data_IF_443342488002
#
_entry.id   IF_443342488002
#
_cell.length_a   1.000
_cell.length_b   1.000
_cell.length_c   1.000
_cell.angle_alpha   90.00
_cell.angle_beta   90.00
_cell.angle_gamma   90.00
#
_symmetry.space_group_name_H-M   'P 1'
#
loop_
_entity.id
_entity.type
_entity.pdbx_description
1 polymer ?
#
# COMPACT_ATOMS: atom_id res chain seq x y z
N UNK A 1 -1.95 -9.63 -37.26
CA UNK A 1 -2.17 -8.11 -36.62
C UNK A 1 -1.56 -8.28 -35.35
N UNK A 2 -0.09 -8.84 -34.81
CA UNK A 2 1.07 -8.14 -34.52
C UNK A 2 0.78 -7.63 -33.29
N UNK A 3 1.54 -8.17 -32.21
CA UNK A 3 3.12 -8.48 -32.14
C UNK A 3 3.46 -7.08 -31.36
N UNK A 4 4.04 -6.85 -30.28
CA UNK A 4 5.41 -6.18 -29.81
C UNK A 4 5.44 -7.34 -28.19
N UNK A 5 6.73 -7.60 -28.40
CA UNK A 5 7.58 -8.27 -27.02
C UNK A 5 8.62 -7.14 -27.31
N UNK A 6 9.24 -6.63 -26.34
CA UNK A 6 10.40 -5.79 -25.84
C UNK A 6 10.21 -5.43 -24.47
N UNK A 7 10.96 -6.53 -23.43
CA UNK A 7 12.75 -6.69 -23.08
C UNK A 7 13.13 -5.07 -23.45
N UNK A 8 13.16 -4.95 -22.38
CA UNK A 8 15.09 -3.91 -22.50
C UNK A 8 14.96 -4.06 -20.51
N UNK A 9 15.89 -4.36 -20.33
CA UNK A 9 16.97 -4.26 -18.46
C UNK A 9 17.52 -2.87 -18.73
N UNK A 10 16.77 -1.83 -18.36
CA UNK A 10 17.46 -0.83 -18.36
C UNK A 10 17.85 -0.06 -16.92
N UNK A 11 18.59 -0.36 -15.61
CA UNK A 11 19.21 0.50 -14.45
C UNK A 11 19.22 2.02 -14.45
N UNK A 12 17.78 2.63 -14.89
CA UNK A 12 17.52 4.60 -14.94
C UNK A 12 17.81 4.75 -13.18
N UNK A 13 18.21 5.20 -12.72
CA UNK A 13 18.21 6.35 -11.54
C UNK A 13 16.89 7.52 -12.20
N UNK A 14 15.90 7.19 -11.96
CA UNK A 14 14.72 7.88 -12.06
C UNK A 14 14.57 7.90 -10.64
N UNK A 15 14.21 9.22 -10.12
CA UNK A 15 13.27 9.89 -9.60
C UNK A 15 11.65 9.65 -9.87
N UNK A 16 11.20 8.55 -9.94
CA UNK A 16 9.83 8.56 -10.45
C UNK A 16 8.79 8.89 -9.14
N UNK A 17 8.47 10.14 -9.65
CA UNK A 17 7.71 11.00 -9.47
C UNK A 17 6.38 10.01 -9.39
N UNK A 18 6.26 8.93 -8.22
CA UNK A 18 5.08 7.95 -7.75
C UNK A 18 3.68 8.52 -7.26
N UNK A 19 3.61 9.56 -7.73
CA UNK A 19 2.64 10.45 -7.25
C UNK A 19 1.57 11.27 -7.98
N UNK A 20 1.47 10.55 -9.03
CA UNK A 20 0.17 10.67 -10.35
C UNK A 20 -0.19 9.74 -11.08
N UNK A 21 -0.61 8.88 -9.83
CA UNK A 21 -1.64 7.47 -10.39
C UNK A 21 -3.13 8.34 -10.76
N UNK A 22 -3.19 8.42 -12.19
CA UNK A 22 -4.54 8.48 -12.82
C UNK A 22 -5.69 9.37 -11.58
N UNK A 23 -5.50 10.44 -11.88
CA UNK A 23 -7.23 11.59 -11.32
C UNK A 23 -8.82 11.10 -11.73
N UNK A 24 -8.78 9.60 -12.40
CA UNK A 24 -9.78 9.67 -12.77
C UNK A 24 -10.20 7.34 -12.54
N UNK A 25 -9.22 7.08 -12.12
CA UNK A 25 -9.44 5.80 -10.92
C UNK A 25 -9.92 5.54 -9.59
N UNK A 26 -10.97 5.32 -9.64
CA UNK A 26 -11.30 5.28 -8.19
C UNK A 26 -10.31 3.88 -7.96
N UNK A 27 -9.15 4.42 -7.05
CA UNK A 27 -7.99 3.14 -6.36
C UNK A 27 -7.60 2.95 -5.12
N UNK A 28 -7.50 2.27 -4.85
CA UNK A 28 -6.94 2.12 -3.10
C UNK A 28 -5.28 2.34 -3.29
N UNK A 29 -4.95 3.58 -2.42
CA UNK A 29 -3.76 4.46 -2.09
C UNK A 29 -3.34 3.92 -0.81
N UNK A 30 -1.94 3.87 -0.93
CA UNK A 30 -1.51 4.52 0.26
C UNK A 30 0.14 4.18 0.27
N UNK A 31 1.09 4.61 1.29
CA UNK A 31 2.32 5.09 1.86
C UNK A 31 2.12 4.16 2.98
N UNK A 32 3.27 3.73 3.30
CA UNK A 32 3.74 3.34 4.77
C UNK A 32 5.14 3.77 5.13
N UNK A 33 5.35 4.58 5.88
CA UNK A 33 6.21 5.21 6.94
C UNK A 33 6.50 4.89 8.15
N UNK A 34 7.66 4.83 8.68
CA UNK A 34 8.99 4.33 7.49
C UNK A 34 8.44 2.66 7.20
N UNK A 35 9.08 2.88 6.34
CA UNK A 35 8.81 0.99 4.72
C UNK A 35 10.08 0.28 5.54
N UNK A 36 10.92 0.78 5.58
CA UNK A 36 12.08 0.23 6.41
C UNK A 36 12.33 0.57 8.12
N UNK A 37 12.43 0.30 9.14
CA UNK A 37 13.12 0.66 10.41
C UNK A 37 13.94 -0.40 11.51
N UNK A 38 14.63 0.24 12.01
CA UNK A 38 16.04 -1.00 12.21
C UNK A 38 15.82 -1.04 13.55
N UNK A 39 14.12 -0.84 14.27
CA UNK A 39 14.04 -1.09 15.75
C UNK A 39 12.74 -1.46 15.79
N UNK A 40 12.38 -2.09 16.59
CA UNK A 40 10.44 -2.65 16.63
C UNK A 40 9.95 -1.15 17.33
N UNK A 41 9.20 -0.63 16.26
CA UNK A 41 8.35 0.65 16.77
C UNK A 41 6.98 0.61 15.76
N UNK A 42 6.69 1.93 15.78
CA UNK A 42 5.57 2.18 15.14
C UNK A 42 5.42 2.30 14.21
N UNK A 43 4.49 1.72 12.85
CA UNK A 43 4.55 2.28 11.50
C UNK A 43 3.30 3.07 10.90
N UNK A 44 3.30 4.23 10.42
CA UNK A 44 2.12 4.68 10.14
C UNK A 44 1.42 4.50 8.70
N UNK A 45 0.71 4.71 8.39
CA UNK A 45 0.18 4.34 6.89
C UNK A 45 -0.54 5.89 6.26
N UNK A 46 -0.15 6.55 5.58
CA UNK A 46 -0.36 7.76 4.65
C UNK A 46 -1.53 7.00 3.61
N UNK A 47 -2.35 7.56 3.68
CA UNK A 47 -3.70 7.38 2.94
C UNK A 47 -3.82 8.49 1.83
N UNK A 48 -3.70 7.73 0.74
CA UNK A 48 -3.99 9.09 -0.41
C UNK A 48 -5.22 8.42 -1.31
N UNK A 49 -6.16 7.58 -0.87
CA UNK A 49 -7.22 6.69 -1.23
C UNK A 49 -8.20 8.44 -1.97
N UNK A 50 -8.66 8.74 -2.72
CA UNK A 50 -9.44 9.36 -3.33
C UNK A 50 -11.27 9.25 -4.13
N UNK A 51 -12.19 9.62 -3.36
CA UNK A 51 -13.28 9.06 -3.57
C UNK A 51 -14.28 7.73 -2.79
N UNK A 52 -13.34 7.04 -1.77
CA UNK A 52 -13.57 5.87 -1.11
C UNK A 52 -14.64 5.88 -0.64
N UNK A 53 -15.75 5.38 -0.36
CA UNK A 53 -16.41 5.13 0.96
C UNK A 53 -16.32 4.77 2.28
N UNK A 54 -15.22 4.22 1.63
CA UNK A 54 -14.88 2.97 3.06
C UNK A 54 -13.33 2.41 2.68
N UNK A 55 -12.29 3.00 4.39
CA UNK A 55 -11.30 2.77 4.11
C UNK A 55 -11.02 2.00 5.22
N UNK A 56 -10.19 0.24 5.17
CA UNK A 56 -9.84 0.11 6.16
C UNK A 56 -8.22 -0.64 5.92
N UNK A 57 -8.17 -1.13 6.88
CA UNK A 57 -6.43 -1.77 7.11
C UNK A 57 -6.07 -3.15 7.84
N UNK A 58 -4.92 -3.86 7.24
CA UNK A 58 -5.22 -5.29 8.08
C UNK A 58 -3.87 -5.47 7.83
N UNK A 59 -2.95 -5.32 9.05
CA UNK A 59 -1.28 -5.40 9.74
C UNK A 59 -0.73 -6.82 9.42
N UNK A 60 -1.99 -7.63 9.99
CA UNK A 60 -1.34 -9.47 9.98
C UNK A 60 -1.97 -10.36 8.92
N UNK A 61 -1.65 -11.06 8.87
CA UNK A 61 -2.95 -12.01 8.56
C UNK A 61 -3.98 -12.64 9.53
N UNK A 62 -3.53 -12.83 11.04
CA UNK A 62 -4.73 -13.18 12.12
C UNK A 62 -5.66 -11.79 12.52
N UNK A 63 -5.45 -10.66 12.10
CA UNK A 63 -6.31 -9.50 12.53
C UNK A 63 -7.60 -9.49 11.58
N UNK A 64 -8.60 -9.17 11.56
CA UNK A 64 -9.62 -8.87 10.95
C UNK A 64 -9.31 -6.99 10.13
N UNK A 65 -9.94 -5.89 9.15
CA UNK A 65 -9.40 -4.63 8.68
C UNK A 65 -10.05 -3.99 10.01
N UNK A 66 -9.08 -3.13 10.24
CA UNK A 66 -9.20 -2.16 10.98
C UNK A 66 -9.09 -0.89 10.28
N UNK A 67 -9.55 0.34 10.86
CA UNK A 67 -9.45 1.59 10.19
C UNK A 67 -8.52 2.58 10.93
N UNK A 68 -7.55 1.81 12.00
CA UNK A 68 -6.17 2.74 12.57
C UNK A 68 -5.80 2.96 11.28
N UNK A 69 -4.77 3.93 11.59
CA UNK A 69 -3.83 4.12 10.42
C UNK A 69 -2.04 3.86 10.64
N UNK A 70 -2.15 3.31 11.96
CA UNK A 70 -0.64 2.73 12.45
C UNK A 70 -0.83 1.36 13.26
N UNK A 71 0.42 0.72 13.14
CA UNK A 71 0.60 -0.31 13.76
C UNK A 71 1.68 -0.34 14.36
N UNK A 72 2.23 -1.15 16.06
CA UNK A 72 3.07 -1.38 16.41
C UNK A 72 3.89 -2.70 16.12
N UNK A 73 5.01 -2.97 15.56
CA UNK A 73 5.45 -4.67 15.58
C UNK A 73 6.64 -4.52 16.82
N UNK A 74 6.49 -5.23 17.52
CA UNK A 74 7.52 -6.21 18.11
C UNK A 74 8.16 -6.96 17.80
N UNK A 75 8.44 -7.15 16.85
CA UNK A 75 8.97 -8.74 16.09
C UNK A 75 9.57 -7.92 14.67
N UNK A 76 11.07 -8.34 14.72
CA UNK A 76 11.94 -8.36 13.53
C UNK A 76 11.06 -8.69 12.18
N UNK A 77 11.17 -8.69 11.05
CA UNK A 77 10.53 -9.64 10.41
C UNK A 77 10.35 -8.17 9.11
N UNK A 78 9.51 -9.38 7.66
CA UNK A 78 9.15 -8.87 7.01
C UNK A 78 7.42 -8.93 6.76
N UNK A 79 6.54 -7.23 7.34
CA UNK A 79 4.89 -7.84 7.55
C UNK A 79 4.48 -7.13 5.77
N UNK A 80 3.73 -7.44 5.82
CA UNK A 80 1.98 -6.99 5.03
C UNK A 80 1.19 -6.12 5.23
N UNK A 81 1.34 -4.67 4.68
CA UNK A 81 -0.18 -4.16 5.16
C UNK A 81 -1.04 -4.26 3.76
N UNK A 82 -2.37 -4.66 3.96
CA UNK A 82 -3.21 -4.91 3.53
C UNK A 82 -4.35 -3.57 3.61
N UNK A 83 -4.70 -2.69 2.42
CA UNK A 83 -5.68 -1.60 2.17
C UNK A 83 -6.69 -2.23 1.93
N UNK A 84 -7.80 -2.07 2.11
CA UNK A 84 -9.42 -2.74 1.46
C UNK A 84 -9.77 -1.07 1.44
N UNK A 85 -9.84 -0.93 0.15
CA UNK A 85 -10.83 0.42 -0.21
C UNK A 85 -12.24 0.03 -0.89
N UNK A 86 -13.16 0.67 -0.59
CA UNK A 86 -14.94 0.76 -1.22
C UNK A 86 -14.87 1.80 -1.63
N UNK A 87 -15.41 1.67 -3.31
CA UNK A 87 -15.88 2.93 -4.05
C UNK A 87 -17.63 2.81 -4.26
N UNK A 88 -18.43 4.14 -4.57
CA UNK A 88 -19.21 3.69 -5.17
C UNK A 88 -19.27 4.21 -6.40
N UNK A 89 -19.45 3.30 -7.56
CA UNK A 89 -19.25 3.45 -9.15
C UNK A 89 -20.68 3.22 -9.80
N UNK A 90 -21.22 4.12 -9.99
CA UNK A 90 -22.39 4.29 -10.18
C UNK A 90 -23.58 3.37 -9.95
N UNK A 91 -23.75 3.42 -8.69
CA UNK A 91 -24.85 3.31 -7.29
C UNK A 91 -24.46 1.41 -7.23
N UNK A 92 -23.55 1.23 -7.55
CA UNK A 92 -22.54 -0.25 -7.17
C UNK A 92 -21.34 -0.12 -5.92
N UNK A 93 -21.05 -0.76 -5.67
CA UNK A 93 -19.81 -1.09 -4.28
C UNK A 93 -19.03 -1.32 -5.21
N UNK A 94 -18.03 -1.22 -5.35
CA UNK A 94 -16.65 -1.80 -5.61
C UNK A 94 -15.95 -2.23 -4.69
N UNK A 95 -14.85 -2.80 -4.84
CA UNK A 95 -14.22 -2.89 -3.57
C UNK A 95 -12.49 -3.35 -4.13
N UNK A 96 -11.68 -2.43 -4.07
CA UNK A 96 -10.12 -2.40 -4.49
C UNK A 96 -9.18 -2.46 -3.41
N UNK A 97 -8.35 -3.42 -3.54
CA UNK A 97 -7.03 -3.83 -2.44
C UNK A 97 -5.97 -3.82 -3.10
N UNK A 98 -5.16 -2.90 -2.32
CA UNK A 98 -3.35 -2.48 -2.27
C UNK A 98 -2.64 -2.93 -1.29
N UNK A 99 -1.52 -3.72 -1.66
CA UNK A 99 -0.92 -4.26 -0.27
C UNK A 99 0.87 -3.35 -0.69
N UNK A 100 1.54 -3.37 0.82
CA UNK A 100 2.81 -2.50 0.64
C UNK A 100 3.48 -3.03 1.76
N UNK A 101 4.65 -3.47 1.70
CA UNK A 101 5.64 -4.00 2.66
C UNK A 101 6.48 -3.39 3.53
N UNK A 102 6.73 -3.80 4.86
CA UNK A 102 7.61 -3.24 5.83
C UNK A 102 8.20 -4.17 6.40
N UNK A 103 9.38 -3.61 6.40
CA UNK A 103 10.59 -4.29 6.98
C UNK A 103 11.00 -3.48 8.60
N UNK A 104 10.79 -4.98 9.72
CA UNK A 104 11.47 -4.24 10.67
C UNK A 104 12.43 -5.06 10.72
N UNK A 105 13.61 -4.39 11.08
CA UNK A 105 15.27 -5.14 11.56
C UNK A 105 15.43 -5.24 12.45
N UNK A 106 16.77 -6.38 13.24
CA UNK A 106 16.36 -6.21 14.61
C UNK A 106 17.89 -5.27 14.41
N UNK A 107 17.57 -4.43 15.89
CA UNK A 107 18.41 -3.53 16.19
C UNK A 107 20.30 -4.05 16.36
N UNK A 108 21.34 -3.70 15.70
CA UNK A 108 22.56 -3.95 16.09
C UNK A 108 22.86 -4.08 17.35
#
# INVERSE_FOLDING_TARGET
>A
MESFFKSIYGFALSFIWAGFASLWAQEACFEVVPAVTCNMGTVDVVDCTVGAINVSYKYSEEEGFVTRTNNTYNTPGSFTITQLAQFNVNGTTQADTTTRQVIIRETP
#
